data_IF_782265178042
#
_entry.id   IF_782265178042
#
_cell.length_a   1.000
_cell.length_b   1.000
_cell.length_c   1.000
_cell.angle_alpha   90.00
_cell.angle_beta   90.00
_cell.angle_gamma   90.00
#
_symmetry.space_group_name_H-M   'P 1'
#
loop_
_entity.id
_entity.type
_entity.pdbx_description
1 polymer ?
#
# COMPACT_ATOMS: atom_id res chain seq x y z
N UNK A 1 -5.73 26.68 11.47
CA UNK A 1 -6.81 26.50 11.25
C UNK A 1 -7.25 24.74 10.77
N UNK A 2 -6.28 24.11 10.32
CA UNK A 2 -6.05 22.56 9.91
C UNK A 2 -5.46 22.00 11.16
N UNK A 3 -4.70 22.56 12.42
CA UNK A 3 -4.51 21.92 13.58
C UNK A 3 -5.53 22.10 14.77
N UNK A 4 -6.35 23.32 14.42
CA UNK A 4 -7.91 23.68 15.08
C UNK A 4 -8.92 22.46 14.84
N UNK A 5 -9.03 22.06 13.55
CA UNK A 5 -10.16 20.90 12.67
C UNK A 5 -8.97 19.65 13.26
N UNK A 6 -8.13 19.08 12.88
CA UNK A 6 -7.58 17.97 13.34
C UNK A 6 -7.66 17.67 15.03
N UNK A 7 -7.56 18.49 16.02
CA UNK A 7 -7.69 18.54 17.50
C UNK A 7 -8.99 18.63 17.49
N UNK A 8 -10.03 19.06 17.10
CA UNK A 8 -11.46 19.01 17.55
C UNK A 8 -11.94 17.60 17.04
N UNK A 9 -11.51 16.83 15.90
CA UNK A 9 -11.77 15.73 15.14
C UNK A 9 -11.50 14.77 16.09
N UNK A 10 -10.35 14.92 16.89
CA UNK A 10 -9.64 13.85 17.66
C UNK A 10 -9.94 13.79 18.70
N UNK A 11 -10.89 15.08 19.77
CA UNK A 11 -11.19 15.06 20.65
C UNK A 11 -12.80 14.16 20.82
N UNK A 12 -13.31 14.25 19.40
CA UNK A 12 -14.63 13.71 19.88
C UNK A 12 -14.26 11.99 19.23
N UNK A 13 -13.34 11.75 18.31
CA UNK A 13 -12.99 10.26 17.44
C UNK A 13 -11.43 10.10 17.82
N UNK A 14 -10.61 9.75 18.72
CA UNK A 14 -9.69 9.60 18.95
C UNK A 14 -8.95 8.56 18.06
N UNK A 15 -9.48 8.47 17.10
CA UNK A 15 -9.26 6.95 16.22
C UNK A 15 -9.20 7.39 15.26
N UNK A 16 -10.44 8.70 14.82
CA UNK A 16 -10.61 9.42 13.21
C UNK A 16 -9.21 8.99 12.60
N UNK A 17 -9.24 8.73 11.26
CA UNK A 17 -7.94 9.34 10.22
C UNK A 17 -8.20 10.64 9.74
N UNK A 18 -7.33 11.53 9.27
CA UNK A 18 -8.01 12.51 8.99
C UNK A 18 -7.08 13.03 7.96
N UNK A 19 -7.69 12.63 6.74
CA UNK A 19 -6.77 13.19 5.49
C UNK A 19 -6.60 14.36 4.96
N UNK A 20 -5.88 15.15 4.79
CA UNK A 20 -5.79 16.29 4.21
C UNK A 20 -6.85 15.98 2.52
N UNK A 21 -6.94 17.16 2.43
CA UNK A 21 -8.24 17.79 1.27
C UNK A 21 -7.52 17.07 0.07
N UNK A 22 -7.74 16.73 -0.64
CA UNK A 22 -7.42 16.15 -2.47
C UNK A 22 -6.75 17.43 -3.29
N UNK A 23 -5.77 17.60 -3.21
CA UNK A 23 -4.93 18.36 -4.16
C UNK A 23 -5.33 18.29 -5.18
N UNK A 24 -5.72 19.19 -6.45
CA UNK A 24 -6.23 19.29 -7.73
C UNK A 24 -4.71 19.16 -8.41
N UNK A 25 -4.89 18.64 -9.74
CA UNK A 25 -3.30 18.83 -10.07
C UNK A 25 -3.62 20.02 -11.51
N UNK A 26 -2.62 20.76 -11.32
CA UNK A 26 -2.37 21.86 -12.56
C UNK A 26 -0.92 22.01 -12.61
N UNK A 27 -0.21 22.93 -13.40
CA UNK A 27 1.13 23.23 -13.91
C UNK A 27 1.37 24.61 -13.63
N UNK A 28 0.63 25.39 -12.72
CA UNK A 28 0.37 26.48 -12.63
C UNK A 28 1.33 26.45 -11.48
N UNK A 29 2.30 27.78 -11.46
CA UNK A 29 2.92 28.27 -10.77
C UNK A 29 2.71 29.86 -9.78
N UNK A 30 1.56 30.37 -10.53
CA UNK A 30 1.28 31.53 -9.69
C UNK A 30 0.83 32.49 -10.51
N UNK A 31 0.26 33.91 -9.86
CA UNK A 31 -0.20 33.74 -8.69
C UNK A 31 -1.30 32.94 -8.28
N UNK A 32 -2.34 33.20 -8.54
CA UNK A 32 -3.57 32.45 -8.62
C UNK A 32 -3.71 30.94 -8.35
N UNK A 33 -2.95 30.11 -8.78
CA UNK A 33 -3.01 28.99 -8.63
C UNK A 33 -1.32 27.94 -8.34
N UNK A 34 -1.06 27.45 -7.66
CA UNK A 34 -0.40 27.02 -7.46
C UNK A 34 -0.03 25.22 -7.57
N UNK A 35 0.77 24.38 -8.39
CA UNK A 35 0.77 22.90 -8.57
C UNK A 35 0.86 22.33 -7.34
N UNK A 36 -0.01 21.09 -7.20
CA UNK A 36 -0.25 20.21 -5.80
C UNK A 36 1.22 19.91 -4.94
N UNK A 37 2.39 19.79 -5.67
CA UNK A 37 3.30 19.47 -5.04
C UNK A 37 3.95 20.33 -4.10
N UNK A 38 4.08 21.48 -5.20
CA UNK A 38 4.67 23.20 -4.22
C UNK A 38 3.78 23.54 -3.65
N UNK A 39 2.13 23.00 -3.33
CA UNK A 39 1.24 23.93 -2.54
C UNK A 39 1.53 22.69 -1.12
N UNK A 40 1.18 21.30 -1.58
CA UNK A 40 1.91 20.68 -0.23
C UNK A 40 3.13 20.42 0.46
N UNK A 41 4.41 21.46 -0.17
CA UNK A 41 5.47 21.80 0.09
C UNK A 41 4.98 23.28 1.18
N UNK A 42 4.70 23.92 1.31
CA UNK A 42 4.04 25.05 1.53
C UNK A 42 2.85 24.90 2.98
N UNK A 43 2.21 23.26 2.55
CA UNK A 43 1.73 23.31 3.98
C UNK A 43 2.23 22.37 5.09
N UNK A 44 3.60 21.67 4.58
CA UNK A 44 4.76 21.35 5.37
C UNK A 44 5.51 22.46 6.14
N UNK A 45 6.19 23.43 4.87
CA UNK A 45 6.74 24.56 5.55
C UNK A 45 5.92 25.94 6.64
N UNK A 46 4.92 25.39 6.75
CA UNK A 46 4.02 26.05 7.47
C UNK A 46 3.63 25.09 8.85
N UNK A 47 3.77 24.04 8.97
CA UNK A 47 3.83 22.98 9.83
C UNK A 47 2.28 22.46 9.75
N UNK A 48 2.13 22.66 8.80
CA UNK A 48 0.56 21.42 8.28
C UNK A 48 0.83 19.86 8.29
N UNK A 49 1.52 19.49 8.26
CA UNK A 49 2.55 18.32 8.42
C UNK A 49 1.86 17.13 9.53
N UNK A 50 1.38 17.84 10.50
CA UNK A 50 1.37 17.51 11.89
C UNK A 50 -0.51 17.52 11.91
N UNK A 51 -1.27 18.44 11.11
CA UNK A 51 -2.09 18.20 11.30
C UNK A 51 -3.27 17.63 10.23
N UNK A 52 -2.85 16.31 9.74
CA UNK A 52 -3.02 15.05 8.87
C UNK A 52 -2.32 13.77 9.55
N UNK A 53 -3.18 12.48 9.00
CA UNK A 53 -2.81 11.39 9.25
C UNK A 53 -2.34 10.57 7.87
N UNK A 54 -2.85 11.00 6.82
CA UNK A 54 -2.35 11.06 5.23
C UNK A 54 -2.83 12.35 4.82
N UNK A 55 -1.91 12.20 3.36
CA UNK A 55 -2.26 13.36 2.12
C UNK A 55 -3.46 12.56 1.10
N UNK A 56 -4.06 13.96 0.16
CA UNK A 56 -4.64 13.13 -0.62
C UNK A 56 -3.99 14.08 -1.86
N UNK A 57 -4.51 13.33 -3.52
CA UNK A 57 -4.25 13.91 -4.59
C UNK A 57 -4.98 13.43 -5.61
N UNK A 58 -5.45 14.04 -6.53
CA UNK A 58 -6.54 13.93 -7.79
C UNK A 58 -5.62 13.12 -9.08
N UNK A 59 -5.11 11.89 -9.16
CA UNK A 59 -4.54 11.31 -10.01
C UNK A 59 -5.53 11.16 -11.32
N UNK A 60 -5.76 11.91 -11.84
CA UNK A 60 -6.60 11.76 -13.29
C UNK A 60 -5.34 11.86 -14.34
N UNK A 61 -5.73 10.32 -15.38
CA UNK A 61 -5.04 9.79 -16.37
C UNK A 61 -5.14 10.83 -17.35
N UNK A 62 -6.16 11.55 -17.95
CA UNK A 62 -5.87 12.95 -18.73
C UNK A 62 -5.98 11.94 -19.96
N UNK A 63 -5.37 12.10 -21.06
CA UNK A 63 -5.25 11.33 -22.22
C UNK A 63 -4.02 10.02 -22.52
N UNK A 64 -3.46 10.04 -20.93
CA UNK A 64 -2.59 9.15 -20.77
C UNK A 64 -2.59 7.60 -20.16
N UNK A 65 -2.12 6.83 -20.87
CA UNK A 65 -2.15 5.21 -20.26
C UNK A 65 -1.49 5.49 -18.87
N UNK A 66 -2.02 4.45 -17.64
CA UNK A 66 -2.10 4.36 -16.34
C UNK A 66 -0.41 4.25 -16.30
N UNK A 67 0.03 3.20 -17.39
CA UNK A 67 1.44 2.85 -17.50
C UNK A 67 2.26 3.84 -17.83
N UNK A 68 1.87 5.34 -18.34
CA UNK A 68 2.66 6.13 -18.48
C UNK A 68 3.67 6.44 -17.32
N UNK A 69 5.08 6.42 -17.01
CA UNK A 69 5.75 6.56 -16.23
C UNK A 69 6.50 8.00 -16.31
N UNK A 70 5.89 8.83 -17.06
CA UNK A 70 6.65 9.82 -17.30
C UNK A 70 5.99 10.72 -15.56
N UNK A 71 6.99 11.19 -14.36
CA UNK A 71 6.68 11.42 -13.67
C UNK A 71 7.30 13.17 -13.92
N UNK A 72 6.74 14.21 -13.94
CA UNK A 72 6.87 15.66 -14.00
C UNK A 72 5.92 16.67 -13.63
N UNK A 73 6.41 18.08 -13.20
CA UNK A 73 5.83 18.85 -12.64
C UNK A 73 4.88 19.50 -13.86
N UNK A 74 4.97 19.29 -15.18
CA UNK A 74 4.57 20.03 -16.33
C UNK A 74 3.30 19.28 -16.98
N UNK A 75 4.03 17.94 -16.03
CA UNK A 75 2.67 16.69 -17.13
C UNK A 75 1.88 16.56 -16.33
N UNK A 76 0.52 16.21 -16.74
CA UNK A 76 -0.76 15.94 -16.38
C UNK A 76 -1.39 14.13 -16.07
N UNK A 77 -1.17 13.42 -15.45
CA UNK A 77 -1.17 12.18 -15.81
C UNK A 77 -1.36 11.35 -14.66
N UNK A 78 -1.61 10.07 -14.99
CA UNK A 78 -1.59 9.09 -13.33
C UNK A 78 -0.71 9.15 -12.36
N UNK A 79 0.43 8.97 -13.15
CA UNK A 79 1.85 9.07 -12.25
C UNK A 79 2.46 10.36 -11.77
N UNK A 80 1.49 11.20 -12.09
CA UNK A 80 1.60 12.73 -11.01
C UNK A 80 1.65 12.28 -9.51
N UNK A 81 0.85 11.73 -9.37
CA UNK A 81 0.65 11.08 -7.34
C UNK A 81 1.90 11.15 -6.82
N UNK A 82 2.96 9.83 -8.10
CA UNK A 82 4.14 10.32 -7.08
C UNK A 82 5.18 11.37 -6.66
N UNK A 83 4.26 12.25 -7.39
CA UNK A 83 5.52 14.18 -7.21
C UNK A 83 5.31 14.47 -5.71
N UNK A 84 3.61 14.01 -5.12
CA UNK A 84 3.18 14.10 -3.82
C UNK A 84 3.54 13.13 -2.79
N UNK A 85 4.01 11.67 -3.36
CA UNK A 85 4.75 11.08 -2.67
C UNK A 85 5.69 11.60 -2.37
N UNK A 86 6.94 11.96 -3.16
CA UNK A 86 8.39 12.21 -3.12
C UNK A 86 8.25 13.66 -2.10
N UNK A 87 7.68 14.57 -2.41
CA UNK A 87 6.96 15.67 -0.98
C UNK A 87 6.79 14.86 0.30
N UNK A 88 5.65 13.85 0.40
CA UNK A 88 5.84 13.61 1.75
C UNK A 88 7.19 12.98 2.76
N UNK A 89 7.80 12.17 1.62
CA UNK A 89 9.45 11.28 2.04
C UNK A 89 10.08 12.26 2.19
N UNK A 90 10.59 13.48 1.57
CA UNK A 90 11.42 14.88 1.70
C UNK A 90 11.06 15.42 2.78
N UNK A 91 9.71 15.04 3.93
CA UNK A 91 9.36 15.94 5.01
C UNK A 91 9.64 15.12 5.83
N UNK A 92 9.81 13.65 5.92
CA UNK A 92 9.71 12.66 7.07
C UNK A 92 8.78 12.09 7.09
N UNK A 93 7.74 12.33 6.23
CA UNK A 93 6.14 11.43 6.51
C UNK A 93 6.15 10.21 5.44
N UNK A 94 7.40 9.41 4.91
CA UNK A 94 7.27 8.20 4.14
C UNK A 94 6.08 7.35 4.94
N UNK A 95 5.55 6.95 6.16
CA UNK A 95 5.15 6.42 6.58
C UNK A 95 2.75 6.63 6.86
N UNK A 96 3.02 7.67 6.12
CA UNK A 96 1.59 8.39 5.86
C UNK A 96 1.39 8.21 4.81
N UNK A 97 0.05 7.50 4.70
CA UNK A 97 -0.43 6.94 3.06
C UNK A 97 -0.96 8.41 2.24
N UNK A 98 -0.83 8.12 1.27
CA UNK A 98 -1.65 9.09 0.14
C UNK A 98 -2.48 8.21 -0.12
N UNK A 99 -3.69 9.39 -0.21
CA UNK A 99 -4.81 8.59 -1.23
C UNK A 99 -5.14 9.64 -2.83
N UNK A 100 -5.72 8.48 -3.46
CA UNK A 100 -6.30 9.29 -4.29
C UNK A 100 -7.64 9.15 -4.85
N UNK A 101 -7.84 10.33 -4.39
CA UNK A 101 -9.75 10.91 -3.94
C UNK A 101 -10.70 10.89 -5.31
N UNK A 102 -10.22 11.47 -6.50
CA UNK A 102 -11.47 11.46 -7.58
C UNK A 102 -9.86 11.47 -8.48
N UNK A 103 -10.30 10.50 -8.91
CA UNK A 103 -9.54 9.76 -10.75
C UNK A 103 -10.16 9.29 -12.03
N UNK A 104 -9.80 8.84 -13.02
CA UNK A 104 -10.18 8.19 -13.64
C UNK A 104 -9.76 8.89 -14.93
N UNK A 105 -10.80 8.61 -16.32
CA UNK A 105 -10.52 8.87 -17.33
C UNK A 105 -11.98 9.39 -18.27
N UNK A 106 -11.63 10.33 -18.20
CA UNK A 106 -13.01 11.41 -19.12
C UNK A 106 -13.42 9.86 -20.63
N UNK A 107 -14.52 9.84 -20.78
CA UNK A 107 -15.15 8.96 -22.28
C UNK A 107 -16.52 9.51 -22.97
N UNK A 108 -16.14 11.03 -23.33
CA UNK A 108 -17.43 11.39 -24.05
C UNK A 108 -17.94 10.39 -25.60
N UNK A 109 -18.90 10.52 -25.51
CA UNK A 109 -19.56 9.74 -26.82
C UNK A 109 -19.02 10.18 -28.21
N UNK A 110 -18.73 9.79 -29.31
CA UNK A 110 -18.55 10.24 -30.17
C UNK A 110 -19.60 10.93 -31.03
N UNK A 111 -20.79 11.03 -31.24
CA UNK A 111 -22.06 11.88 -31.19
C UNK A 111 -22.11 12.90 -29.71
N UNK A 112 -21.18 13.38 -28.97
CA UNK A 112 -21.12 14.48 -28.00
C UNK A 112 -21.53 16.12 -28.76
N UNK A 113 -22.19 16.32 -28.12
CA UNK A 113 -22.23 18.19 -28.55
C UNK A 113 -22.40 19.01 -27.19
N UNK A 114 -22.09 18.74 -26.08
CA UNK A 114 -21.68 19.61 -25.17
C UNK A 114 -20.33 19.97 -25.58
N UNK A 115 -19.95 20.98 -24.12
CA UNK A 115 -18.53 21.42 -23.93
C UNK A 115 -17.40 20.46 -24.35
N UNK A 116 -16.37 20.69 -24.63
CA UNK A 116 -15.09 20.01 -25.02
C UNK A 116 -15.08 19.12 -23.39
N UNK A 117 -14.09 18.19 -22.69
CA UNK A 117 -13.88 17.94 -21.74
C UNK A 117 -12.29 18.34 -21.26
N UNK A 118 -11.97 19.36 -20.35
CA UNK A 118 -11.13 19.77 -19.91
C UNK A 118 -9.98 19.03 -18.90
N UNK A 119 -10.35 17.81 -18.77
CA UNK A 119 -9.22 16.15 -18.74
C UNK A 119 -9.20 15.35 -19.63
N UNK A 120 -9.13 16.03 -20.80
CA UNK A 120 -8.95 14.89 -22.35
C UNK A 120 -10.07 14.17 -22.43
N UNK A 121 -10.32 13.56 -22.98
CA UNK A 121 -11.35 12.33 -23.37
C UNK A 121 -10.23 10.89 -24.53
N UNK A 122 -10.72 9.81 -23.64
CA UNK A 122 -10.11 8.47 -24.72
C UNK A 122 -11.24 7.91 -24.95
N UNK A 123 -10.98 6.96 -25.63
CA UNK A 123 -11.91 5.85 -26.06
C UNK A 123 -12.59 5.05 -24.97
N UNK A 124 -13.95 4.91 -25.13
CA UNK A 124 -14.96 4.02 -24.04
C UNK A 124 -13.89 2.82 -23.28
N UNK A 125 -13.68 1.66 -24.42
CA UNK A 125 -12.51 0.95 -24.26
C UNK A 125 -11.36 0.91 -23.32
N UNK A 126 -10.64 2.36 -23.91
CA UNK A 126 -9.58 2.72 -23.48
C UNK A 126 -9.92 3.17 -21.85
N UNK A 127 -10.86 4.09 -21.61
CA UNK A 127 -11.54 3.90 -20.57
C UNK A 127 -11.32 3.02 -18.85
N UNK A 128 -12.21 1.97 -19.92
CA UNK A 128 -12.23 0.15 -18.91
C UNK A 128 -10.62 -0.36 -18.57
N UNK A 129 -9.96 -0.20 -19.88
CA UNK A 129 -8.67 -0.79 -20.08
C UNK A 129 -7.89 0.01 -18.85
N UNK A 130 -7.45 1.21 -18.86
CA UNK A 130 -7.39 2.49 -18.04
C UNK A 130 -7.37 2.10 -17.37
N UNK A 131 -8.93 1.74 -16.59
CA UNK A 131 -8.76 1.56 -14.66
C UNK A 131 -8.64 0.50 -14.35
N UNK A 132 -8.78 -0.49 -15.08
CA UNK A 132 -8.25 -2.25 -14.70
C UNK A 132 -6.83 -1.64 -14.27
N UNK A 133 -6.08 -1.54 -14.94
CA UNK A 133 -4.52 -1.20 -15.38
C UNK A 133 -4.14 -0.34 -14.05
N UNK A 134 -4.77 1.09 -13.89
CA UNK A 134 -4.45 1.57 -12.89
C UNK A 134 -4.43 1.03 -11.25
N UNK A 135 -5.53 0.05 -11.00
CA UNK A 135 -5.80 -0.56 -9.66
C UNK A 135 -4.49 -1.75 -9.89
N UNK A 136 -4.14 -2.59 -10.90
CA UNK A 136 -3.06 -3.21 -11.16
C UNK A 136 -1.81 -3.08 -11.15
N UNK A 137 -1.66 -1.53 -11.21
CA UNK A 137 -0.75 -0.81 -11.60
C UNK A 137 -0.23 -0.60 -9.75
N UNK A 138 -1.11 0.26 -9.52
CA UNK A 138 -1.43 0.60 -8.08
C UNK A 138 -0.76 -0.39 -6.69
N UNK A 139 -1.83 -1.53 -7.38
CA UNK A 139 -1.57 -3.07 -6.50
C UNK A 139 -0.21 -3.58 -6.08
N UNK A 140 0.48 -3.36 -7.32
CA UNK A 140 1.98 -3.81 -7.16
C UNK A 140 3.21 -2.64 -7.17
N UNK A 141 2.57 -1.29 -7.74
CA UNK A 141 3.83 -0.48 -7.30
C UNK A 141 3.29 0.20 -6.13
N UNK A 142 2.52 0.65 -5.51
CA UNK A 142 2.05 1.55 -4.78
C UNK A 142 1.48 1.35 -3.44
N UNK A 143 3.02 0.71 -2.80
CA UNK A 143 2.44 0.08 -1.07
C UNK A 143 1.92 1.43 -0.41
N UNK A 144 2.28 2.65 -0.45
CA UNK A 144 1.67 3.58 0.05
C UNK A 144 0.57 4.13 -0.11
N UNK A 145 0.08 3.89 -1.11
CA UNK A 145 -1.08 4.38 -1.62
C UNK A 145 -2.37 3.85 -0.27
N UNK A 146 -3.22 4.61 0.26
CA UNK A 146 -4.17 3.79 0.99
C UNK A 146 -5.78 3.71 0.66
N UNK A 147 -5.92 3.95 -0.49
CA UNK A 147 -6.95 4.17 -1.42
C UNK A 147 -7.22 4.95 -2.56
N UNK A 148 -7.45 4.35 -4.02
CA UNK A 148 -8.30 4.87 -5.13
C UNK A 148 -9.38 4.80 -5.10
N UNK A 149 -10.15 6.06 -5.24
CA UNK A 149 -11.45 6.16 -5.12
C UNK A 149 -11.77 7.06 -6.54
N UNK A 150 -12.80 6.41 -7.91
CA UNK A 150 -13.18 7.14 -8.70
C UNK A 150 -14.00 7.70 -8.56
N UNK A 151 -13.64 8.97 -9.53
CA UNK A 151 -14.33 10.09 -9.27
C UNK A 151 -16.09 10.36 -9.47
N UNK A 152 -16.64 9.37 -9.84
CA UNK A 152 -17.71 9.12 -10.34
C UNK A 152 -18.51 7.52 -10.57
N UNK A 153 -19.64 7.34 -9.93
CA UNK A 153 -20.76 5.92 -10.49
C UNK A 153 -21.34 6.50 -10.90
N UNK A 154 -22.04 7.83 -11.28
CA UNK A 154 -22.72 8.64 -11.76
C UNK A 154 -22.82 9.99 -11.62
N UNK A 155 -22.29 10.93 -12.52
CA UNK A 155 -22.45 12.25 -11.62
C UNK A 155 -23.89 12.90 -11.97
N UNK A 156 -24.23 13.83 -10.84
CA UNK A 156 -25.54 14.59 -10.52
C UNK A 156 -25.18 15.65 -11.68
N UNK A 157 -25.45 15.95 -12.90
CA UNK A 157 -25.09 17.03 -13.30
C UNK A 157 -25.84 16.87 -14.91
N UNK A 158 -25.91 18.12 -15.70
CA UNK A 158 -26.45 18.06 -17.31
C UNK A 158 -26.10 17.21 -17.65
N UNK A 159 -27.11 16.58 -18.73
CA UNK A 159 -26.64 15.60 -19.83
C UNK A 159 -25.19 16.32 -20.84
N UNK A 160 -25.33 17.01 -21.11
CA UNK A 160 -24.05 17.62 -22.00
C UNK A 160 -23.18 18.46 -21.17
N UNK A 161 -22.86 18.19 -19.66
CA UNK A 161 -21.67 18.49 -18.95
C UNK A 161 -20.59 17.40 -19.51
N UNK A 162 -19.06 17.70 -19.70
CA UNK A 162 -18.47 16.60 -19.42
C UNK A 162 -17.67 15.71 -18.54
N UNK A 163 -18.42 16.13 -17.57
CA UNK A 163 -18.16 15.44 -16.57
C UNK A 163 -18.86 13.80 -16.35
N UNK A 164 -19.89 13.84 -17.30
CA UNK A 164 -20.74 12.86 -17.71
C UNK A 164 -19.76 11.15 -18.60
N UNK A 165 -18.85 11.47 -19.24
CA UNK A 165 -17.39 11.67 -19.51
C UNK A 165 -16.90 10.50 -17.94
N UNK A 166 -17.08 10.44 -16.69
CA UNK A 166 -16.49 10.35 -15.65
C UNK A 166 -17.47 8.89 -15.44
N UNK A 167 -18.93 8.85 -15.77
CA UNK A 167 -19.61 8.20 -15.36
C UNK A 167 -19.03 6.06 -15.62
N UNK A 168 -19.10 5.74 -14.64
CA UNK A 168 -19.20 4.22 -14.86
C UNK A 168 -20.20 3.35 -14.57
N UNK A 169 -21.10 3.47 -13.90
CA UNK A 169 -22.78 3.00 -13.98
C UNK A 169 -23.34 2.66 -15.06
N UNK A 170 -23.15 2.98 -16.56
CA UNK A 170 -23.97 2.64 -17.78
C UNK A 170 -22.72 1.70 -17.97
N UNK A 171 -21.78 1.34 -17.77
CA UNK A 171 -20.76 0.57 -18.33
C UNK A 171 -20.77 -0.76 -17.24
N UNK A 172 -21.23 -1.04 -16.07
CA UNK A 172 -20.79 -1.94 -14.70
C UNK A 172 -20.30 -2.81 -15.03
N UNK A 173 -21.35 -3.55 -16.04
CA UNK A 173 -21.45 -4.60 -16.38
C UNK A 173 -19.86 -5.05 -17.32
N UNK A 174 -18.70 -4.41 -17.50
CA UNK A 174 -17.72 -4.76 -18.10
C UNK A 174 -16.58 -4.61 -17.15
N UNK A 175 -17.57 -3.99 -15.92
CA UNK A 175 -16.27 -3.63 -14.97
C UNK A 175 -16.05 -4.65 -13.73
N UNK A 176 -17.18 -5.59 -13.92
CA UNK A 176 -17.20 -6.89 -12.81
C UNK A 176 -16.25 -7.55 -12.15
N UNK A 177 -14.91 -7.69 -13.39
CA UNK A 177 -13.90 -8.25 -12.90
C UNK A 177 -12.55 -7.28 -12.87
N UNK A 178 -12.75 -6.06 -12.40
CA UNK A 178 -11.81 -4.91 -11.97
C UNK A 178 -11.04 -5.51 -11.04
N UNK A 179 -11.28 -6.30 -10.14
CA UNK A 179 -9.56 -6.88 -9.32
C UNK A 179 -9.77 -8.63 -9.72
N UNK A 180 -8.62 -9.40 -10.53
CA UNK A 180 -8.00 -10.59 -10.48
C UNK A 180 -8.68 -10.68 -8.63
N UNK A 181 -8.59 -12.08 -8.85
CA UNK A 181 -8.54 -12.76 -7.54
C UNK A 181 -7.03 -13.17 -7.63
N UNK A 182 -6.91 -12.51 -6.34
CA UNK A 182 -5.32 -12.31 -6.13
C UNK A 182 -4.33 -14.29 -6.02
N UNK A 183 -3.85 -14.88 -6.81
CA UNK A 183 -3.45 -16.52 -6.29
C UNK A 183 -2.13 -16.10 -4.83
N UNK A 184 -1.91 -15.15 -4.64
CA UNK A 184 -0.82 -14.70 -3.77
C UNK A 184 -0.79 -13.57 -3.20
N UNK A 185 -0.21 -13.34 -2.04
CA UNK A 185 -0.15 -12.15 -1.45
C UNK A 185 0.95 -11.01 -2.01
N UNK A 186 -0.30 -10.14 -2.38
CA UNK A 186 0.40 -8.85 -3.12
C UNK A 186 1.19 -7.78 -2.14
N UNK A 187 1.42 -6.44 -2.48
CA UNK A 187 2.03 -5.42 -1.75
C UNK A 187 0.86 -5.13 -0.53
N UNK A 188 1.30 -5.20 0.69
CA UNK A 188 0.37 -5.21 1.36
C UNK A 188 1.02 -5.88 3.31
N UNK A 189 -0.01 -5.33 3.94
CA UNK A 189 0.25 -6.02 5.18
C UNK A 189 -0.74 -7.00 5.07
N UNK A 190 -0.71 -8.06 5.58
CA UNK A 190 -0.99 -9.21 5.62
C UNK A 190 -1.48 -9.62 7.33
N UNK A 191 -2.53 -10.31 7.56
CA UNK A 191 -3.08 -10.96 9.41
C UNK A 191 -2.33 -12.05 8.90
N UNK A 192 -1.97 -12.61 10.38
CA UNK A 192 -1.62 -13.88 10.44
C UNK A 192 -2.48 -15.31 9.50
N UNK A 193 -3.32 -15.24 9.75
CA UNK A 193 -4.60 -16.00 9.14
C UNK A 193 -4.83 -15.12 7.82
N UNK A 194 -4.59 -15.49 6.74
CA UNK A 194 -4.98 -15.14 5.12
C UNK A 194 -4.90 -16.14 4.52
N UNK A 195 -5.63 -16.20 3.34
CA UNK A 195 -5.66 -17.33 2.04
C UNK A 195 -4.72 -17.87 1.72
N UNK A 196 -3.15 -16.88 1.85
CA UNK A 196 -2.05 -17.26 0.78
C UNK A 196 -0.78 -17.57 2.09
N UNK A 197 -1.54 -17.90 3.43
CA UNK A 197 -0.68 -19.01 4.61
C UNK A 197 -1.24 -20.09 4.78
N UNK A 198 -0.31 -21.06 4.46
CA UNK A 198 -0.46 -22.51 4.65
C UNK A 198 0.28 -22.61 6.31
N UNK A 199 -0.05 -23.27 7.29
CA UNK A 199 0.52 -23.60 8.34
C UNK A 199 0.90 -24.96 8.77
N UNK A 200 1.79 -25.16 8.85
CA UNK A 200 1.87 -26.93 9.72
C UNK A 200 2.61 -26.76 10.89
N UNK A 201 2.56 -27.69 11.74
CA UNK A 201 2.99 -28.39 12.95
C UNK A 201 2.29 -27.82 14.07
N UNK A 202 2.54 -27.52 15.50
CA UNK A 202 1.99 -26.75 16.72
C UNK A 202 1.84 -25.05 16.22
N UNK A 203 0.80 -24.67 15.91
CA UNK A 203 0.67 -23.39 16.00
C UNK A 203 -1.00 -22.93 16.60
N UNK A 204 -0.88 -21.92 17.40
CA UNK A 204 -1.64 -21.00 18.15
C UNK A 204 -2.03 -19.89 17.46
N UNK A 205 -2.94 -19.16 17.19
CA UNK A 205 -3.36 -18.36 16.95
C UNK A 205 -4.36 -17.07 17.71
N UNK A 206 -4.10 -16.20 17.75
CA UNK A 206 -5.01 -15.50 18.60
C UNK A 206 -4.57 -13.55 18.04
N UNK A 207 -5.31 -12.66 18.46
CA UNK A 207 -5.68 -11.19 18.06
C UNK A 207 -3.83 -10.80 17.63
N UNK A 208 -3.17 -11.45 18.67
CA UNK A 208 -1.28 -10.88 18.48
C UNK A 208 -0.90 -11.38 17.18
N UNK A 209 -1.90 -12.75 16.65
CA UNK A 209 -0.60 -13.17 15.41
C UNK A 209 -0.91 -14.79 15.78
N UNK A 210 0.25 -15.34 14.73
CA UNK A 210 0.30 -16.98 15.27
C UNK A 210 1.70 -16.63 15.99
N UNK A 211 1.36 -18.08 16.92
CA UNK A 211 2.73 -18.31 17.53
C UNK A 211 2.97 -20.39 17.86
N UNK A 212 4.47 -20.34 17.74
CA UNK A 212 5.05 -21.78 17.47
C UNK A 212 5.33 -22.33 18.72
N UNK A 213 3.51 -23.11 18.74
CA UNK A 213 3.66 -23.95 19.78
C UNK A 213 5.09 -24.55 20.68
N UNK A 214 5.67 -24.66 22.29
CA UNK A 214 6.16 -25.26 22.94
C UNK A 214 6.74 -26.67 22.77
N UNK A 215 5.45 -27.83 21.72
CA UNK A 215 5.85 -28.63 21.80
C UNK A 215 6.52 -29.27 20.28
N UNK A 216 6.86 -28.41 19.87
CA UNK A 216 7.04 -28.91 18.09
C UNK A 216 8.40 -28.02 17.57
N UNK A 217 9.30 -28.74 17.45
CA UNK A 217 10.58 -28.27 17.16
C UNK A 217 10.28 -28.20 15.41
N UNK A 218 9.63 -28.37 14.65
CA UNK A 218 9.42 -28.04 13.50
C UNK A 218 8.10 -27.77 12.69
N UNK A 219 7.80 -26.06 13.36
CA UNK A 219 6.74 -25.78 12.74
C UNK A 219 7.19 -24.96 11.58
N UNK A 220 6.22 -24.83 10.67
CA UNK A 220 6.46 -24.19 9.12
C UNK A 220 5.30 -23.11 9.17
N UNK A 221 5.71 -22.03 8.23
CA UNK A 221 4.51 -21.46 7.84
C UNK A 221 4.59 -21.62 6.07
N UNK A 222 4.40 -22.03 5.37
CA UNK A 222 4.17 -21.78 3.45
C UNK A 222 3.65 -20.28 3.02
N UNK A 223 4.09 -19.65 2.61
CA UNK A 223 3.52 -18.12 2.53
C UNK A 223 3.71 -18.02 -0.01
N UNK A 224 2.37 -17.92 -0.16
CA UNK A 224 2.44 -17.60 -1.87
C UNK A 224 2.79 -16.01 -1.76
N UNK A 225 3.36 -15.55 -2.24
CA UNK A 225 3.45 -14.28 -2.45
C UNK A 225 4.10 -13.58 -3.79
N UNK A 226 3.43 -11.96 -4.07
CA UNK A 226 4.64 -11.67 -5.61
C UNK A 226 5.12 -10.46 -4.96
N UNK A 227 5.92 -10.05 -5.65
CA UNK A 227 7.04 -8.66 -5.09
C UNK A 227 8.35 -8.84 -4.98
N UNK A 228 8.94 -8.12 -4.50
CA UNK A 228 10.75 -7.92 -4.72
C UNK A 228 11.03 -8.37 -3.61
N UNK A 229 10.36 -7.74 -2.49
CA UNK A 229 10.78 -8.01 -0.80
C UNK A 229 9.86 -8.85 -0.17
N UNK A 230 9.72 -9.02 1.03
CA UNK A 230 9.20 -9.95 1.92
C UNK A 230 9.50 -9.50 3.52
N UNK A 231 8.63 -9.47 4.48
CA UNK A 231 8.57 -8.73 5.39
C UNK A 231 8.04 -9.48 6.38
N UNK A 232 8.47 -10.47 7.55
CA UNK A 232 8.01 -10.50 8.81
C UNK A 232 7.97 -10.08 9.99
N UNK A 233 6.97 -9.26 10.59
CA UNK A 233 6.58 -8.70 11.97
C UNK A 233 6.27 -9.44 12.91
N UNK A 234 7.83 -9.78 13.97
CA UNK A 234 7.60 -10.92 14.60
C UNK A 234 8.10 -10.24 15.76
N UNK A 235 7.46 -11.07 16.42
CA UNK A 235 7.79 -10.53 18.22
C UNK A 235 8.77 -11.10 19.13
N UNK A 236 9.22 -10.61 19.83
CA UNK A 236 10.12 -11.33 20.79
C UNK A 236 9.18 -12.31 21.74
N UNK A 237 9.03 -13.35 22.07
CA UNK A 237 9.25 -14.76 23.19
C UNK A 237 10.42 -14.73 24.19
N UNK A 238 10.06 -15.59 25.20
CA UNK A 238 11.14 -15.42 26.29
C UNK A 238 11.82 -16.83 25.89
N UNK A 239 12.18 -17.11 24.82
CA UNK A 239 12.57 -18.13 24.52
C UNK A 239 13.48 -18.13 23.31
N UNK A 240 14.47 -19.10 22.82
CA UNK A 240 15.35 -19.06 21.89
C UNK A 240 14.81 -20.07 20.70
N UNK A 241 14.74 -19.20 19.29
CA UNK A 241 14.02 -19.69 18.22
C UNK A 241 15.15 -19.85 17.25
N UNK A 242 15.20 -20.34 16.35
CA UNK A 242 16.15 -20.13 15.12
C UNK A 242 14.97 -20.53 14.08
N UNK A 243 14.69 -18.99 12.79
CA UNK A 243 14.15 -19.12 11.58
C UNK A 243 14.99 -19.54 10.99
N UNK A 244 14.55 -20.71 9.99
CA UNK A 244 15.18 -21.08 8.63
C UNK A 244 14.75 -20.40 7.56
N UNK A 245 14.97 -20.20 6.54
CA UNK A 245 14.25 -18.84 5.41
C UNK A 245 14.57 -20.02 3.80
N UNK A 246 13.58 -20.66 3.30
CA UNK A 246 13.71 -20.47 1.79
C UNK A 246 12.93 -20.49 0.55
N UNK A 247 13.04 -19.77 -0.12
CA UNK A 247 12.65 -19.01 -1.43
C UNK A 247 12.52 -20.12 -2.43
N UNK A 248 11.59 -20.26 -2.77
CA UNK A 248 11.77 -21.87 -4.20
C UNK A 248 12.92 -23.12 -3.96
N UNK A 249 12.58 -23.28 -2.55
CA UNK A 249 13.13 -24.02 -2.00
C UNK A 249 14.65 -23.54 -1.72
N UNK A 250 15.00 -23.09 -1.96
CA UNK A 250 16.84 -22.38 -1.93
C UNK A 250 16.92 -21.43 -0.82
N UNK A 251 17.96 -21.65 -0.21
CA UNK A 251 18.37 -20.87 1.47
C UNK A 251 17.98 -19.00 0.45
N UNK A 252 17.06 -18.53 1.31
CA UNK A 252 17.13 -17.01 1.17
C UNK A 252 18.52 -16.42 0.93
N UNK A 253 18.57 -15.44 -0.06
CA UNK A 253 19.97 -15.33 -0.55
C UNK A 253 21.23 -14.11 0.56
N UNK A 254 20.33 -13.41 1.11
CA UNK A 254 20.68 -12.79 2.11
C UNK A 254 19.68 -12.47 3.02
N UNK A 255 20.33 -12.24 4.70
CA UNK A 255 19.63 -11.77 6.01
C UNK A 255 19.82 -10.51 5.88
N UNK A 256 19.18 -9.71 6.25
CA UNK A 256 19.36 -8.41 6.60
C UNK A 256 19.86 -8.55 8.35
N UNK A 257 21.21 -7.72 8.19
CA UNK A 257 21.89 -7.13 9.31
C UNK A 257 20.80 -6.92 10.35
N UNK A 258 21.03 -7.40 11.38
CA UNK A 258 20.68 -7.01 12.89
C UNK A 258 21.03 -5.70 13.24
N UNK A 259 20.13 -4.38 12.91
CA UNK A 259 20.47 -3.29 13.96
C UNK A 259 20.07 -3.80 15.32
N UNK A 260 21.09 -4.07 15.98
CA UNK A 260 20.54 -3.67 17.85
C UNK A 260 20.37 -2.19 17.79
N UNK A 261 19.69 -1.64 18.09
CA UNK A 261 19.47 -0.69 18.83
C UNK A 261 18.79 -1.02 20.47
N UNK A 262 19.34 -0.45 21.50
CA UNK A 262 18.68 -0.60 22.58
C UNK A 262 17.61 0.50 22.78
N UNK A 263 16.45 -0.48 23.30
CA UNK A 263 15.14 0.21 23.71
C UNK A 263 13.74 -0.52 23.51
N UNK A 264 13.04 -0.66 24.71
CA UNK A 264 11.74 -0.93 24.62
C UNK A 264 10.72 -1.60 23.79
N UNK A 265 10.46 -2.77 23.43
CA UNK A 265 9.26 -3.67 22.40
C UNK A 265 9.99 -3.08 20.80
N UNK A 266 10.74 -4.20 20.15
CA UNK A 266 11.27 -4.06 19.19
C UNK A 266 10.76 -5.21 18.34
N UNK A 267 10.12 -5.42 17.58
CA UNK A 267 9.29 -6.08 16.41
C UNK A 267 10.71 -6.33 15.60
N UNK A 268 11.00 -7.36 14.85
CA UNK A 268 11.89 -7.48 13.92
C UNK A 268 11.81 -7.66 12.88
N UNK A 269 12.09 -7.43 11.83
CA UNK A 269 11.33 -7.13 10.27
C UNK A 269 12.91 -8.22 9.67
N UNK A 270 12.02 -9.45 9.26
CA UNK A 270 12.66 -10.61 8.59
C UNK A 270 12.62 -10.21 7.41
N UNK A 271 13.34 -9.06 6.63
CA UNK A 271 13.37 -8.98 5.48
C UNK A 271 14.50 -9.61 4.65
N UNK A 272 13.69 -10.35 3.25
CA UNK A 272 14.05 -11.44 1.83
C UNK A 272 13.86 -10.34 0.93
N UNK A 273 15.27 -9.94 0.08
CA UNK A 273 14.95 -9.02 -0.93
C UNK A 273 15.62 -10.34 -2.15
N UNK A 274 14.42 -9.83 -3.03
CA UNK A 274 14.18 -11.58 -4.58
C UNK A 274 13.93 -10.81 -5.58
N UNK A 275 14.89 -11.33 -6.56
CA UNK A 275 14.75 -10.64 -8.17
C UNK A 275 13.97 -11.42 -8.75
N UNK A 276 13.01 -10.73 -9.21
CA UNK A 276 11.95 -11.65 -10.50
C UNK A 276 11.86 -12.93 -10.28
N UNK A 277 10.49 -13.02 -9.91
CA UNK A 277 9.48 -14.26 -9.99
C UNK A 277 8.59 -14.43 -8.96
N UNK A 278 7.08 -14.57 -9.03
CA UNK A 278 6.24 -15.29 -8.20
C UNK A 278 7.03 -15.97 -7.46
N UNK A 279 6.93 -16.65 -6.39
CA UNK A 279 8.39 -17.73 -5.61
C UNK A 279 7.19 -18.03 -4.07
N UNK A 280 7.03 -19.21 -3.60
CA UNK A 280 6.64 -19.97 -2.55
C UNK A 280 8.02 -19.40 -1.41
N UNK A 281 7.84 -18.65 -0.41
CA UNK A 281 8.20 -18.86 0.95
C UNK A 281 8.06 -19.53 1.76
N UNK A 282 8.92 -20.30 2.63
CA UNK A 282 8.99 -21.23 3.46
C UNK A 282 9.61 -20.82 4.54
N UNK A 283 9.28 -20.94 5.87
CA UNK A 283 9.52 -20.38 7.03
C UNK A 283 9.54 -21.76 7.99
N UNK A 284 10.81 -21.85 8.47
CA UNK A 284 10.96 -22.95 9.54
C UNK A 284 11.76 -22.77 10.71
N UNK A 285 10.38 -22.73 11.83
CA UNK A 285 10.38 -22.51 13.44
C UNK A 285 11.30 -23.44 14.28
N UNK A 286 12.01 -23.33 14.53
CA UNK A 286 12.60 -24.13 15.92
C UNK A 286 12.89 -24.18 17.21
N UNK A 287 12.10 -23.50 18.06
CA UNK A 287 12.75 -23.96 19.78
C UNK A 287 13.47 -24.77 19.88
N UNK A 288 15.10 -24.17 20.76
CA UNK A 288 15.55 -24.74 21.31
C UNK A 288 15.12 -25.34 22.81
N UNK A 289 15.36 -26.55 22.96
CA UNK A 289 14.68 -27.14 24.43
C UNK A 289 15.32 -26.34 25.67
N UNK A 290 14.85 -25.86 26.92
CA UNK A 290 15.48 -25.14 27.39
C UNK A 290 17.05 -26.13 28.23
N UNK A 291 17.85 -25.55 28.10
CA UNK A 291 18.86 -26.81 28.47
C UNK A 291 18.54 -26.90 29.45
N UNK A 292 18.51 -29.01 29.26
CA UNK A 292 18.66 -29.07 30.97
C UNK A 292 20.02 -29.23 31.63
N UNK A 293 20.06 -29.06 32.89
CA UNK A 293 20.89 -29.06 33.87
C UNK A 293 21.62 -30.40 33.34
N UNK A 294 22.97 -30.79 32.94
CA UNK A 294 23.52 -31.59 33.10
C UNK A 294 24.00 -31.95 34.43
N UNK A 295 23.50 -32.53 35.26
CA UNK A 295 24.23 -33.25 36.22
C UNK A 295 24.83 -34.68 35.98
N UNK A 296 26.46 -34.52 36.20
CA UNK A 296 27.28 -35.28 35.48
C UNK A 296 26.94 -36.50 36.46
N UNK A 297 26.98 -37.89 36.24
CA UNK A 297 26.49 -39.34 36.40
C UNK A 297 27.87 -39.18 37.66
N UNK A 298 27.23 -40.07 38.67
CA UNK A 298 27.78 -40.17 39.78
C UNK A 298 28.99 -41.34 39.51
N UNK A 299 30.12 -40.82 40.10
CA UNK A 299 31.40 -42.30 39.43
C UNK A 299 30.92 -42.74 40.53
N UNK A 300 30.83 -44.36 39.92
CA UNK A 300 31.24 -45.43 40.64
C UNK A 300 32.28 -45.33 40.96
N UNK A 301 32.96 -45.61 42.72
CA UNK A 301 33.88 -45.99 43.41
C UNK A 301 33.30 -46.24 44.85
#
# INVERSE_FOLDING_TARGET
>A
MLDAAYNAIHQEDSVAMVIAAALAPTVESGPENINDPEYLRQIYALGGGDSFDAAAGKPYGFDFSPDDRTVDPTVLNFSRLILLRDVMIEQGDAEKPLWGSNFGWNALPADWTGPPSSWGSVSLQQKVDYTKQSYERAAREWPWVGGLILQHWQPIAASDDPIQGFAIAPYADQWEALLPADEAMMTGLYPAVNPFATYAGDWEFGDLGADAGPNSTANTITISFEGTEFALKVRRGDYLAYLGITIDGQPANQFATQQCGRGVHRTHLCTARIHDRPYPCRFRFGRRPPCGRHYPPPRSG
#
